data_IF_978841460905
#
_entry.id   IF_978841460905
#
_cell.length_a   1.000
_cell.length_b   1.000
_cell.length_c   1.000
_cell.angle_alpha   90.00
_cell.angle_beta   90.00
_cell.angle_gamma   90.00
#
_symmetry.space_group_name_H-M   'P 1'
#
loop_
_entity.id
_entity.type
_entity.pdbx_description
1 polymer ?
#
# COMPACT_ATOMS: atom_id res chain seq x y z
N UNK A 1 4.14 -14.84 -13.53
CA UNK A 1 4.43 -13.45 -13.59
C UNK A 1 5.92 -13.40 -12.58
N UNK A 2 6.65 -12.55 -13.19
CA UNK A 2 7.61 -11.76 -12.47
C UNK A 2 7.46 -10.58 -12.05
N UNK A 3 7.49 -10.32 -10.79
CA UNK A 3 6.96 -9.54 -9.85
C UNK A 3 8.49 -8.78 -9.28
N UNK A 4 8.92 -7.12 -9.27
CA UNK A 4 9.63 -6.91 -8.51
C UNK A 4 8.87 -6.14 -6.78
N UNK A 5 9.49 -5.98 -5.98
CA UNK A 5 8.67 -5.45 -5.09
C UNK A 5 10.02 -4.38 -4.17
N UNK A 6 9.96 -3.66 -3.81
CA UNK A 6 10.73 -2.43 -2.55
C UNK A 6 9.71 -1.81 -1.82
N UNK A 7 10.17 -1.81 -0.51
CA UNK A 7 9.96 -1.35 0.34
C UNK A 7 10.62 0.09 1.16
N UNK A 8 11.57 -0.23 2.29
CA UNK A 8 11.94 0.56 3.58
C UNK A 8 13.62 0.89 2.75
N UNK A 9 14.20 1.54 2.23
CA UNK A 9 15.02 2.13 1.54
C UNK A 9 15.65 3.37 2.55
N UNK A 10 17.13 3.28 2.80
CA UNK A 10 17.71 4.44 3.74
C UNK A 10 18.58 5.26 2.85
N UNK A 11 18.89 4.83 1.58
CA UNK A 11 20.26 5.52 0.59
C UNK A 11 19.59 5.79 -0.37
N UNK A 12 20.25 7.01 -0.85
CA UNK A 12 19.48 7.20 -2.00
C UNK A 12 20.57 6.33 -3.42
N UNK A 13 21.96 6.02 -2.56
CA UNK A 13 22.57 4.95 -3.91
C UNK A 13 21.85 3.78 -3.83
N UNK A 14 21.25 3.20 -2.62
CA UNK A 14 20.57 2.04 -2.61
C UNK A 14 19.45 1.83 -3.51
N UNK A 15 18.38 2.85 -3.86
CA UNK A 15 17.40 3.23 -4.42
C UNK A 15 17.65 3.23 -5.91
N UNK A 16 18.95 3.72 -6.38
CA UNK A 16 19.18 4.08 -7.67
C UNK A 16 19.64 2.73 -7.95
N UNK A 17 20.24 1.60 -7.20
CA UNK A 17 20.71 0.58 -7.84
C UNK A 17 19.22 -0.32 -8.22
N UNK A 18 18.41 -0.06 -7.12
CA UNK A 18 17.07 -0.85 -7.62
C UNK A 18 16.63 -0.74 -8.80
N UNK A 19 16.42 0.61 -9.23
CA UNK A 19 15.97 1.89 -10.55
C UNK A 19 17.13 0.93 -11.34
N UNK A 20 18.16 0.79 -11.64
CA UNK A 20 19.17 -0.04 -12.59
C UNK A 20 18.69 -1.31 -12.81
N UNK A 21 18.39 -2.14 -11.61
CA UNK A 21 17.70 -3.70 -11.86
C UNK A 21 16.62 -3.53 -12.07
N UNK A 22 15.47 -2.83 -12.06
CA UNK A 22 14.46 -3.03 -12.37
C UNK A 22 14.15 -2.38 -14.36
N UNK A 23 15.30 -1.45 -14.27
CA UNK A 23 15.44 -1.69 -15.65
C UNK A 23 15.95 -2.98 -16.59
N UNK A 24 16.85 -3.46 -15.79
CA UNK A 24 17.66 -4.59 -16.87
C UNK A 24 16.55 -5.78 -16.48
N UNK A 25 16.03 -5.93 -15.57
CA UNK A 25 14.95 -7.06 -15.53
C UNK A 25 13.90 -6.42 -16.88
N UNK A 26 13.41 -5.08 -16.60
CA UNK A 26 12.62 -4.58 -18.46
C UNK A 26 13.07 -4.84 -19.20
N UNK A 27 14.51 -4.87 -19.51
CA UNK A 27 15.00 -5.08 -20.66
C UNK A 27 14.80 -6.62 -21.19
N UNK A 28 14.36 -7.48 -20.26
CA UNK A 28 14.32 -8.85 -20.16
C UNK A 28 13.08 -9.31 -20.29
N UNK A 29 12.41 -8.54 -19.68
CA UNK A 29 10.96 -9.06 -19.05
C UNK A 29 9.80 -7.55 -19.04
N UNK A 30 9.75 -6.91 -20.73
CA UNK A 30 8.35 -5.87 -21.52
C UNK A 30 6.99 -5.42 -19.57
N UNK A 31 6.76 -6.88 -19.56
CA UNK A 31 5.65 -7.09 -18.85
C UNK A 31 6.47 -7.57 -17.05
N UNK A 32 7.52 -7.13 -17.04
CA UNK A 32 7.54 -6.69 -15.75
C UNK A 32 6.82 -5.96 -14.61
N UNK A 33 6.14 -6.35 -13.72
CA UNK A 33 5.26 -5.40 -12.84
C UNK A 33 6.44 -5.35 -11.71
N UNK A 34 6.65 -3.96 -11.22
CA UNK A 34 6.91 -3.20 -10.16
C UNK A 34 6.24 -2.50 -8.88
N UNK A 35 6.06 -3.69 -8.11
CA UNK A 35 5.22 -2.82 -6.86
C UNK A 35 5.98 -1.90 -5.56
N UNK A 36 6.40 -0.67 -5.66
CA UNK A 36 6.89 0.10 -4.69
C UNK A 36 5.91 0.27 -3.97
N UNK A 37 6.34 0.12 -2.21
CA UNK A 37 6.11 0.76 -1.26
C UNK A 37 6.80 1.62 -0.98
N UNK A 38 6.70 3.16 -1.17
CA UNK A 38 7.36 4.35 -0.92
C UNK A 38 7.53 4.87 0.30
N UNK A 39 8.04 3.46 1.61
CA UNK A 39 8.01 3.68 2.85
C UNK A 39 9.23 4.95 3.35
N UNK A 40 8.57 6.23 3.22
CA UNK A 40 9.24 7.54 3.88
C UNK A 40 8.65 7.65 5.15
N UNK A 41 7.73 7.50 5.34
CA UNK A 41 7.20 8.09 6.96
C UNK A 41 6.11 7.87 7.59
N UNK A 42 5.48 8.17 8.42
CA UNK A 42 4.10 8.38 8.83
C UNK A 42 3.48 9.30 10.38
N UNK A 43 2.64 9.62 10.29
CA UNK A 43 2.01 10.62 11.28
C UNK A 43 2.96 11.96 11.20
N UNK A 44 2.76 12.13 9.78
CA UNK A 44 3.73 13.41 9.74
C UNK A 44 5.74 13.53 10.27
N UNK A 45 6.12 12.65 9.98
CA UNK A 45 7.43 12.03 10.31
C UNK A 45 7.76 11.18 9.46
N UNK A 46 9.04 11.54 8.82
CA UNK A 46 9.88 10.79 7.90
C UNK A 46 10.59 10.03 9.12
N UNK A 47 10.96 8.77 8.23
CA UNK A 47 11.58 7.26 9.36
C UNK A 47 13.18 7.74 7.85
N UNK A 48 13.11 8.77 7.09
CA UNK A 48 14.37 8.86 5.72
C UNK A 48 14.82 10.19 5.74
N UNK A 49 15.89 10.10 5.09
CA UNK A 49 16.36 11.11 4.82
C UNK A 49 15.27 12.37 3.64
N UNK A 50 15.31 13.39 4.06
CA UNK A 50 14.32 14.34 3.10
C UNK A 50 14.33 14.30 1.62
N UNK A 51 15.80 14.42 1.21
CA UNK A 51 16.36 14.21 -0.21
C UNK A 51 15.64 12.40 -0.68
N UNK A 52 15.27 11.78 -0.14
CA UNK A 52 14.67 10.22 -0.43
C UNK A 52 13.32 10.76 -0.82
N UNK A 53 12.70 12.03 -0.60
CA UNK A 53 11.46 12.09 -1.04
C UNK A 53 11.37 12.53 -2.57
N UNK A 54 12.38 13.56 -2.72
CA UNK A 54 12.17 13.50 -4.34
C UNK A 54 12.79 12.65 -5.38
N UNK A 55 13.91 11.49 -4.61
CA UNK A 55 14.34 10.41 -5.58
C UNK A 55 12.76 9.95 -5.69
N UNK A 56 11.94 9.45 -4.79
CA UNK A 56 11.12 8.16 -5.42
C UNK A 56 9.53 8.95 -6.12
N UNK A 57 9.18 10.40 -5.80
CA UNK A 57 8.89 10.92 -6.86
C UNK A 57 9.29 11.62 -8.07
N UNK A 58 10.36 11.46 -8.35
CA UNK A 58 11.16 12.04 -9.61
C UNK A 58 11.83 10.60 -10.82
N UNK A 59 12.22 9.64 -9.68
CA UNK A 59 12.83 8.38 -10.10
C UNK A 59 11.80 6.90 -10.26
N UNK A 60 11.37 6.99 -9.08
CA UNK A 60 10.41 5.60 -7.95
C UNK A 60 9.35 5.23 -9.28
N UNK A 61 8.06 6.74 -8.78
CA UNK A 61 6.64 6.83 -9.26
C UNK A 61 6.88 6.35 -10.94
N UNK A 62 7.93 7.19 -11.63
CA UNK A 62 6.94 6.98 -13.20
C UNK A 62 7.50 5.68 -13.62
N UNK A 63 8.75 4.89 -12.83
CA UNK A 63 8.71 3.51 -13.39
C UNK A 63 7.76 2.33 -12.52
N UNK A 64 7.00 2.87 -11.59
CA UNK A 64 6.43 2.22 -10.83
C UNK A 64 5.44 1.50 -11.56
N UNK A 65 4.71 0.13 -11.61
CA UNK A 65 3.71 -0.58 -11.96
C UNK A 65 1.97 -0.71 -11.14
N UNK A 66 2.38 -0.35 -9.70
CA UNK A 66 1.80 -0.17 -8.59
C UNK A 66 2.48 0.10 -7.23
N UNK A 67 1.86 1.62 -7.03
CA UNK A 67 2.05 2.44 -6.10
C UNK A 67 1.08 1.65 -4.49
N UNK A 68 1.89 1.68 -3.30
CA UNK A 68 1.17 1.74 -1.94
C UNK A 68 0.87 2.66 -1.44
N UNK A 69 1.47 3.98 -0.92
CA UNK A 69 1.67 4.57 -0.26
C UNK A 69 0.61 4.97 0.76
N UNK A 70 1.24 4.81 2.25
CA UNK A 70 0.16 5.67 2.95
C UNK A 70 -0.56 7.28 3.17
N UNK A 71 -1.19 7.88 3.78
CA UNK A 71 -1.43 9.31 3.66
C UNK A 71 -0.39 10.09 3.69
N UNK A 72 0.54 10.32 4.74
CA UNK A 72 1.64 10.77 4.09
C UNK A 72 2.61 10.86 3.44
N UNK A 73 2.85 9.75 2.97
CA UNK A 73 3.32 9.62 1.68
C UNK A 73 3.18 9.96 0.73
N UNK A 74 1.60 9.66 0.19
CA UNK A 74 0.90 10.23 -0.48
C UNK A 74 1.26 11.73 -0.88
N UNK A 75 0.69 12.56 0.13
CA UNK A 75 0.56 13.59 0.60
C UNK A 75 2.18 14.22 0.03
N UNK A 76 3.12 13.53 0.57
CA UNK A 76 4.92 14.32 0.06
C UNK A 76 5.21 14.05 -0.99
N UNK A 77 4.56 12.23 -1.86
CA UNK A 77 4.91 12.34 -3.34
C UNK A 77 3.85 13.45 -4.16
N UNK A 78 2.68 13.80 -3.92
CA UNK A 78 2.19 14.75 -5.07
C UNK A 78 2.40 16.08 -4.38
N UNK A 79 2.13 16.29 -2.98
CA UNK A 79 2.51 17.97 -2.56
C UNK A 79 1.24 18.62 -2.40
N UNK A 80 0.07 17.73 -2.05
CA UNK A 80 -1.35 17.78 -2.13
C UNK A 80 -1.83 17.31 -0.71
N UNK A 81 -2.21 18.37 -0.01
CA UNK A 81 -2.69 17.77 1.61
C UNK A 81 -4.01 17.21 1.20
N UNK A 82 -4.16 15.67 2.29
CA UNK A 82 -5.33 14.81 1.85
C UNK A 82 -5.88 15.36 3.28
N UNK A 83 -7.76 16.14 3.46
CA UNK A 83 -7.84 15.93 4.14
C UNK A 83 -9.43 15.49 3.92
N UNK A 84 -9.96 15.34 3.01
CA UNK A 84 -11.33 15.00 2.16
C UNK A 84 -10.98 12.83 1.37
N UNK A 85 -11.80 12.57 1.05
CA UNK A 85 -11.98 11.30 0.34
C UNK A 85 -11.81 12.23 -1.43
N UNK A 86 -12.04 13.18 -1.43
CA UNK A 86 -11.90 13.76 -2.99
C UNK A 86 -10.50 14.27 -2.94
N UNK A 87 -9.50 14.77 -1.90
CA UNK A 87 -8.33 14.60 -2.08
C UNK A 87 -7.19 13.56 -2.33
N UNK A 88 -7.89 12.43 -1.71
CA UNK A 88 -7.52 10.97 -1.92
C UNK A 88 -7.64 10.53 -3.19
N UNK A 89 -8.53 10.99 -4.16
CA UNK A 89 -8.99 10.55 -5.28
C UNK A 89 -8.09 11.47 -6.23
N UNK A 90 -7.50 12.80 -5.93
CA UNK A 90 -6.96 13.55 -7.02
C UNK A 90 -5.77 13.38 -6.51
N UNK A 91 -5.00 12.75 -5.69
CA UNK A 91 -3.81 12.79 -5.10
C UNK A 91 -3.60 11.44 -6.18
N UNK A 92 -3.99 10.38 -6.10
CA UNK A 92 -4.02 9.02 -7.20
C UNK A 92 -4.25 9.34 -8.80
N UNK A 93 -4.93 10.44 -9.05
CA UNK A 93 -5.03 11.29 -10.19
C UNK A 93 -3.73 11.67 -10.33
N UNK A 94 -3.13 12.51 -9.71
CA UNK A 94 -1.49 12.98 -9.75
C UNK A 94 -0.30 11.93 -9.83
N UNK A 95 -0.74 10.94 -8.84
CA UNK A 95 0.29 9.98 -9.02
C UNK A 95 0.45 9.32 -10.39
N UNK A 96 -0.83 8.51 -11.06
CA UNK A 96 -1.51 8.30 -12.34
C UNK A 96 -0.78 8.98 -13.24
N UNK A 97 -0.79 10.05 -13.54
CA UNK A 97 -0.24 11.41 -14.58
C UNK A 97 1.66 10.65 -14.52
N UNK A 98 1.76 10.74 -13.79
CA UNK A 98 3.46 10.85 -13.29
C UNK A 98 3.89 8.96 -13.78
N UNK A 99 3.09 8.14 -13.55
CA UNK A 99 3.55 6.86 -14.36
C UNK A 99 2.54 5.65 -14.25
N UNK A 100 1.82 5.10 -12.66
CA UNK A 100 1.92 4.16 -12.00
C UNK A 100 0.44 4.04 -12.77
N UNK A 101 0.05 2.65 -13.36
CA UNK A 101 -1.04 2.17 -13.67
C UNK A 101 -2.58 2.07 -12.37
N UNK A 102 -1.78 2.05 -11.29
CA UNK A 102 -2.28 1.57 -10.48
C UNK A 102 -1.71 2.14 -8.76
N UNK A 103 -2.72 2.86 -8.18
CA UNK A 103 -2.12 3.27 -6.86
C UNK A 103 -2.85 3.32 -5.88
N UNK A 104 -2.71 2.47 -4.53
CA UNK A 104 -3.57 1.84 -3.54
C UNK A 104 -2.80 2.81 -2.02
N UNK A 105 -3.53 3.81 -1.57
CA UNK A 105 -2.96 4.83 -0.39
C UNK A 105 -4.22 3.65 0.68
N UNK A 106 -2.97 3.20 1.16
CA UNK A 106 -3.36 1.68 2.21
C UNK A 106 -4.28 2.45 3.27
N UNK A 107 -3.62 3.21 3.82
CA UNK A 107 -4.18 4.07 5.13
C UNK A 107 -4.50 5.58 4.81
N UNK A 108 -5.64 5.88 4.84
CA UNK A 108 -5.88 7.67 4.66
C UNK A 108 -7.14 7.38 6.27
N UNK A 109 -6.67 8.56 6.92
CA UNK A 109 -7.40 9.26 8.03
C UNK A 109 -8.16 9.93 8.01
N UNK A 110 -10.15 10.15 7.70
CA UNK A 110 -10.97 11.12 7.33
C UNK A 110 -12.06 11.01 8.09
N UNK A 111 -11.76 11.86 9.22
CA UNK A 111 -12.84 12.00 10.72
C UNK A 111 -12.19 10.64 11.26
N UNK A 112 -13.08 10.05 11.55
CA UNK A 112 -13.14 9.10 12.58
C UNK A 112 -13.11 7.80 12.28
N UNK A 113 -12.95 7.95 10.61
CA UNK A 113 -13.02 6.71 9.51
C UNK A 113 -11.36 6.58 9.13
N UNK A 114 -10.95 5.20 9.19
CA UNK A 114 -9.99 4.82 8.43
C UNK A 114 -9.97 4.28 7.34
N UNK A 115 -10.07 4.91 6.13
CA UNK A 115 -9.96 4.10 4.59
C UNK A 115 -9.18 3.76 4.03
N UNK A 116 -8.94 2.93 3.31
CA UNK A 116 -8.36 2.27 1.52
C UNK A 116 -8.96 3.26 0.66
N UNK A 117 -8.09 3.58 0.14
CA UNK A 117 -8.55 4.35 -1.44
C UNK A 117 -7.26 3.81 -2.93
N UNK A 118 -8.31 2.83 -3.51
CA UNK A 118 -7.69 2.28 -4.67
C UNK A 118 -7.94 2.81 -5.77
N UNK A 119 -7.29 2.47 -6.77
CA UNK A 119 -7.57 3.80 -8.04
C UNK A 119 -6.75 2.88 -9.43
N UNK A 120 -7.52 2.49 -10.19
CA UNK A 120 -6.94 1.66 -11.20
C UNK A 120 -7.23 2.64 -12.74
N UNK A 121 -6.35 2.94 -13.76
CA UNK A 121 -5.59 3.92 -14.54
C UNK A 121 -5.75 2.47 -15.83
N UNK A 122 -6.85 1.51 -16.05
CA UNK A 122 -6.28 0.78 -17.34
C UNK A 122 -6.13 1.11 -18.75
N UNK A 123 -6.72 2.49 -18.81
CA UNK A 123 -5.63 2.96 -20.07
C UNK A 123 -5.71 4.81 -19.56
N UNK A 124 -4.49 4.80 -20.37
CA UNK A 124 -3.96 6.22 -20.43
C UNK A 124 -5.08 6.97 -21.07
N UNK A 125 -4.96 8.45 -20.36
CA UNK A 125 -6.41 9.30 -20.88
C UNK A 125 -7.46 8.85 -20.47
N UNK A 126 -7.90 7.70 -20.06
CA UNK A 126 -9.46 7.54 -19.55
C UNK A 126 -9.03 8.04 -17.93
N UNK A 127 -10.27 8.34 -17.44
CA UNK A 127 -10.45 8.50 -16.13
C UNK A 127 -10.63 7.03 -15.00
N UNK A 128 -9.74 6.88 -14.52
CA UNK A 128 -9.44 5.78 -13.83
C UNK A 128 -10.71 5.53 -12.77
N UNK A 129 -10.93 3.88 -12.84
CA UNK A 129 -11.73 3.68 -12.09
C UNK A 129 -11.15 3.63 -10.40
N UNK A 130 -11.70 4.10 -9.34
CA UNK A 130 -11.93 4.22 -8.44
C UNK A 130 -12.35 3.86 -7.10
N UNK A 131 -11.71 3.51 -5.81
CA UNK A 131 -12.89 2.77 -5.02
C UNK A 131 -12.02 3.49 -3.96
N UNK A 132 -13.19 2.94 -2.53
CA UNK A 132 -12.71 2.80 -0.87
C UNK A 132 -13.26 1.54 -0.29
N UNK A 133 -12.35 1.44 0.52
CA UNK A 133 -12.72 0.33 1.31
C UNK A 133 -12.57 0.42 2.91
N UNK A 134 -13.91 1.22 3.64
CA UNK A 134 -13.95 1.30 5.33
C UNK A 134 -12.72 -0.01 6.66
N UNK A 135 -12.42 0.93 7.08
CA UNK A 135 -11.37 -0.07 7.82
C UNK A 135 -11.33 -0.19 8.86
N UNK A 136 -12.15 -0.93 9.62
CA UNK A 136 -12.30 -0.94 11.58
C UNK A 136 -10.48 -0.46 12.11
N UNK A 137 -10.40 0.37 12.17
CA UNK A 137 -9.47 0.78 13.08
C UNK A 137 -9.28 -0.41 14.44
N UNK A 138 -8.02 -0.80 14.93
CA UNK A 138 -8.09 -1.59 15.77
C UNK A 138 -6.64 -0.68 16.69
N UNK A 139 -7.43 -1.06 17.85
CA UNK A 139 -7.11 0.35 19.31
C UNK A 139 -5.20 -0.31 19.77
N UNK A 140 -4.80 -0.78 18.53
CA UNK A 140 -3.19 -1.13 18.67
C UNK A 140 -2.09 -1.19 17.90
N UNK A 141 -0.68 -0.75 17.97
CA UNK A 141 0.24 -0.80 17.45
C UNK A 141 0.60 -1.58 16.50
N UNK A 142 1.18 -1.68 15.91
CA UNK A 142 1.39 -3.17 14.58
C UNK A 142 2.59 -2.85 14.09
N UNK A 143 4.12 -3.53 13.87
CA UNK A 143 5.19 -3.77 13.21
C UNK A 143 4.92 -4.81 11.92
N UNK A 144 5.12 -4.02 10.52
CA UNK A 144 5.42 -4.97 9.41
C UNK A 144 3.78 -4.59 8.56
N UNK A 145 2.72 -3.88 8.91
CA UNK A 145 1.69 -4.17 8.58
C UNK A 145 1.45 -3.54 6.71
N UNK A 146 2.50 -2.20 6.54
CA UNK A 146 2.39 -1.40 5.65
C UNK A 146 3.32 -2.69 4.47
N UNK A 147 4.35 -3.45 4.97
CA UNK A 147 5.24 -4.54 3.88
C UNK A 147 4.21 -5.94 3.43
N UNK A 148 3.33 -6.22 4.73
CA UNK A 148 2.36 -7.35 4.71
C UNK A 148 1.13 -6.83 3.80
N UNK A 149 0.76 -5.48 3.52
CA UNK A 149 -0.32 -5.39 2.89
C UNK A 149 0.03 -4.88 1.54
N UNK A 150 1.28 -4.48 0.94
CA UNK A 150 2.08 -4.38 -0.09
C UNK A 150 2.59 -5.96 -0.75
N UNK A 151 2.31 -6.96 0.15
CA UNK A 151 2.77 -7.99 -0.23
C UNK A 151 1.67 -8.81 -1.24
N UNK A 152 0.28 -8.45 0.10
CA UNK A 152 -0.64 -9.21 -0.48
C UNK A 152 -1.46 -8.59 -1.69
N UNK A 153 -1.53 -7.44 -1.99
CA UNK A 153 -1.85 -6.46 -3.06
C UNK A 153 -0.83 -6.86 -4.34
N UNK A 154 0.20 -7.51 -4.28
CA UNK A 154 0.76 -7.63 -5.27
C UNK A 154 0.35 -9.32 -5.63
N UNK A 155 0.32 -10.00 -4.50
CA UNK A 155 -0.10 -11.53 -4.66
C UNK A 155 -1.66 -11.54 -5.42
N UNK A 156 -2.60 -10.69 -4.89
CA UNK A 156 -3.77 -10.76 -5.12
C UNK A 156 -4.36 -9.99 -6.67
N UNK A 157 -3.36 -8.97 -6.84
CA UNK A 157 -3.63 -8.32 -8.09
C UNK A 157 -2.90 -9.01 -9.46
N UNK A 158 -2.12 -10.07 -8.85
CA UNK A 158 -1.25 -10.89 -9.50
C UNK A 158 -2.37 -12.08 -10.50
N UNK A 159 -3.42 -12.21 -9.12
CA UNK A 159 -4.57 -13.25 -9.43
C UNK A 159 -5.36 -12.67 -9.87
N UNK A 160 -6.09 -11.52 -9.94
CA UNK A 160 -6.96 -10.28 -10.26
C UNK A 160 -6.35 -9.57 -10.87
N UNK A 161 -5.62 -9.49 -11.71
CA UNK A 161 -4.78 -8.53 -12.77
C UNK A 161 -6.22 -7.14 -13.25
N UNK A 162 -7.01 -7.34 -13.50
CA UNK A 162 -8.39 -6.36 -14.18
C UNK A 162 -9.19 -5.74 -13.06
N UNK A 163 -9.19 -6.63 -11.40
CA UNK A 163 -10.00 -6.43 -10.55
C UNK A 163 -9.14 -6.09 -9.13
N UNK A 164 -8.99 -4.71 -8.94
CA UNK A 164 -7.82 -4.05 -7.95
C UNK A 164 -9.07 -4.11 -6.74
N UNK A 165 -10.36 -3.61 -7.00
CA UNK A 165 -11.52 -3.53 -6.17
C UNK A 165 -11.48 -5.46 -5.25
N UNK A 166 -11.40 -6.29 -5.91
CA UNK A 166 -11.66 -7.62 -5.47
C UNK A 166 -9.83 -8.16 -4.83
N UNK A 167 -8.77 -7.07 -4.89
CA UNK A 167 -7.58 -7.64 -4.89
C UNK A 167 -7.20 -7.03 -3.64
N UNK A 168 -7.92 -5.54 -3.00
CA UNK A 168 -7.82 -4.87 -1.99
C UNK A 168 -8.82 -5.47 -1.07
N UNK A 169 -10.07 -6.11 -1.72
CA UNK A 169 -11.14 -6.58 -0.44
C UNK A 169 -10.60 -7.73 0.38
N UNK A 170 -9.21 -8.32 -0.41
CA UNK A 170 -8.66 -9.96 -0.35
C UNK A 170 -7.43 -9.18 0.68
N UNK A 171 -7.00 -8.40 0.00
CA UNK A 171 -5.42 -8.21 1.00
C UNK A 171 -6.26 -7.31 2.44
N UNK A 172 -7.37 -6.64 2.68
CA UNK A 172 -7.98 -6.10 3.58
C UNK A 172 -8.21 -6.86 4.61
N UNK A 173 -8.75 -7.95 4.27
CA UNK A 173 -9.80 -8.97 5.02
C UNK A 173 -8.93 -9.92 5.70
N UNK A 174 -7.71 -10.61 4.90
CA UNK A 174 -6.63 -11.08 5.11
C UNK A 174 -5.78 -10.31 6.26
N UNK A 175 -5.45 -9.01 6.16
CA UNK A 175 -4.77 -8.65 7.05
C UNK A 175 -5.29 -7.97 8.30
N UNK A 176 -6.46 -7.77 8.25
CA UNK A 176 -7.57 -7.58 9.27
C UNK A 176 -7.56 -8.65 10.47
N UNK A 177 -8.14 -10.00 9.93
CA UNK A 177 -8.20 -11.43 10.37
C UNK A 177 -6.93 -11.60 11.02
N UNK A 178 -5.68 -11.37 10.95
CA UNK A 178 -4.09 -11.61 11.22
C UNK A 178 -4.17 -10.68 12.21
N UNK A 179 -3.97 -9.12 12.30
CA UNK A 179 -4.25 -8.15 13.41
C UNK A 179 -5.26 -8.97 14.72
N UNK A 180 -6.11 -9.00 14.42
CA UNK A 180 -7.45 -9.35 15.40
C UNK A 180 -6.82 -10.83 15.96
N UNK A 181 -5.89 -11.81 15.29
CA UNK A 181 -5.49 -13.02 15.40
C UNK A 181 -4.25 -12.49 16.67
N UNK A 182 -3.62 -11.66 16.07
CA UNK A 182 -2.26 -10.72 16.62
C UNK A 182 -2.67 -10.15 18.29
N UNK A 183 -3.79 -9.48 18.14
CA UNK A 183 -4.29 -8.59 19.58
C UNK A 183 -4.96 -10.05 20.34
N UNK A 184 -5.64 -10.53 19.71
CA UNK A 184 -6.10 -11.82 20.91
C UNK A 184 -5.37 -12.61 21.52
N UNK A 185 -3.55 -13.00 20.81
CA UNK A 185 -2.87 -13.98 21.31
C UNK A 185 -2.09 -13.10 22.05
N UNK A 186 -2.07 -11.65 22.32
CA UNK A 186 -1.41 -11.08 23.33
C UNK A 186 -2.32 -10.79 24.85
N UNK A 187 -3.65 -10.07 24.35
CA UNK A 187 -4.55 -10.29 25.50
C UNK A 187 -4.70 -11.72 26.09
N UNK A 188 -4.26 -12.95 25.43
CA UNK A 188 -4.40 -14.31 26.10
C UNK A 188 -3.20 -14.27 27.12
N UNK A 189 -2.05 -13.88 26.39
CA UNK A 189 -0.69 -13.74 26.99
C UNK A 189 -0.80 -13.06 28.44
N UNK A 190 -2.12 -12.24 28.56
CA UNK A 190 -2.01 -10.83 29.44
C UNK A 190 -0.97 -9.86 29.40
N UNK A 191 -0.61 -10.08 27.69
CA UNK A 191 0.04 -8.45 27.65
C UNK A 191 -1.04 -7.25 27.02
N UNK A 192 -0.21 -5.86 27.78
CA UNK A 192 -0.71 -4.79 27.26
C UNK A 192 -0.89 -4.54 26.21
N UNK A 193 -1.29 -4.30 24.63
CA UNK A 193 -1.84 -4.16 23.57
C UNK A 193 -1.11 -2.53 22.83
N UNK A 194 -1.14 -1.85 24.18
CA UNK A 194 -0.91 -0.41 23.78
C UNK A 194 0.85 -0.48 24.95
N UNK A 195 1.42 -1.07 25.42
CA UNK A 195 2.50 -0.58 25.67
C UNK A 195 3.14 -0.81 25.10
N UNK A 196 3.54 -1.40 23.46
CA UNK A 196 4.38 -1.78 22.84
C UNK A 196 4.26 -2.19 20.91
N UNK A 197 4.81 -1.75 20.16
CA UNK A 197 4.77 -1.92 18.78
C UNK A 197 3.94 -3.94 19.13
N UNK A 198 2.72 -4.19 18.23
CA UNK A 198 2.94 -5.84 18.37
C UNK A 198 3.51 -6.87 17.05
N UNK A 199 4.49 -7.46 17.14
CA UNK A 199 4.94 -8.54 16.06
C UNK A 199 3.55 -9.20 15.72
N UNK A 200 3.35 -9.47 14.50
CA UNK A 200 2.17 -9.91 13.82
C UNK A 200 2.39 -11.64 13.46
N UNK A 201 1.19 -12.46 14.01
CA UNK A 201 1.18 -13.51 14.26
C UNK A 201 0.98 -14.10 12.46
N UNK A 202 1.72 -13.74 11.93
CA UNK A 202 1.78 -14.23 10.42
C UNK A 202 1.89 -16.10 10.08
N UNK A 203 2.56 -16.44 10.77
CA UNK A 203 2.46 -18.08 10.84
C UNK A 203 1.48 -18.61 11.01
N UNK A 204 0.51 -18.47 12.16
CA UNK A 204 -0.42 -18.51 12.81
C UNK A 204 -1.64 -18.21 11.65
N UNK A 205 -1.76 -16.91 10.96
CA UNK A 205 -2.35 -16.88 10.35
C UNK A 205 -2.25 -16.93 9.04
N UNK A 206 -1.52 -18.00 8.31
CA UNK A 206 -1.28 -18.48 7.08
C UNK A 206 -2.89 -18.86 6.20
N UNK A 207 -4.02 -19.45 7.00
CA UNK A 207 -4.83 -19.90 6.34
C UNK A 207 -6.01 -18.85 5.94
N UNK A 208 -5.91 -17.54 6.70
CA UNK A 208 -6.94 -16.37 6.48
C UNK A 208 -5.93 -15.55 5.49
N UNK A 209 -4.71 -16.30 5.45
CA UNK A 209 -4.26 -15.49 3.73
C UNK A 209 -4.11 -16.52 2.69
N UNK A 210 -4.09 -17.61 2.76
CA UNK A 210 -4.12 -18.34 1.55
C UNK A 210 -6.10 -18.37 1.53
N UNK A 211 -7.26 -18.70 2.67
CA UNK A 211 -8.32 -18.56 2.16
C UNK A 211 -9.16 -17.87 3.32
N UNK A 212 -8.74 -15.79 2.27
CA UNK A 212 -9.48 -15.44 2.86
C UNK A 212 -11.24 -15.27 3.09
N UNK A 213 -11.98 -15.19 4.60
CA UNK A 213 -12.92 -14.60 4.83
C UNK A 213 -13.29 -13.29 4.69
N UNK A 214 -13.75 -12.74 3.62
CA UNK A 214 -14.14 -11.67 2.87
C UNK A 214 -14.93 -10.70 3.90
N UNK A 215 -14.78 -10.14 4.46
CA UNK A 215 -15.64 -8.80 5.94
C UNK A 215 -15.68 -7.65 5.06
N UNK A 216 -15.00 -7.08 4.67
CA UNK A 216 -14.59 -5.73 3.83
C UNK A 216 -14.47 -5.85 2.51
N UNK A 217 -15.90 -4.39 1.80
CA UNK A 217 -16.12 -5.07 0.49
C UNK A 217 -15.55 -3.55 -0.26
N UNK A 218 -15.36 -3.07 -1.58
CA UNK A 218 -14.90 -1.96 -2.27
C UNK A 218 -16.24 -1.46 -2.51
N UNK A 219 -16.35 0.35 -2.09
CA UNK A 219 -17.19 0.84 -2.66
C UNK A 219 -16.77 1.74 -3.89
N UNK A 220 -17.44 2.04 -4.81
CA UNK A 220 -16.64 2.30 -6.31
C UNK A 220 -16.84 4.11 -5.77
N UNK A 221 -16.59 5.42 -6.21
CA UNK A 221 -16.74 6.07 -6.31
C UNK A 221 -17.57 6.66 -8.14
N UNK A 222 -18.34 7.09 -7.98
CA UNK A 222 -19.78 7.38 -8.95
C UNK A 222 -19.09 8.83 -9.69
#
# INVERSE_FOLDING_TARGET
>A
MFASLSGYIGSVSFLNTILKVVERLRSINPALIYVCDPVMGDEGKLYVPQELVSVHREKVVPVASMLTPNQFEAELLTGLRITSEQDGLAACNILHAAGPPKVVITSMQIADKLLLIGSHQKKKGHPPEQFKIVIPKIPAYFTGTGDLMTALLLGWSNKYPDNLERASEIAVSSLQALLQRTLSDYQKAGFDPKASSLEIRLIQSQDDIRNPAIKFNAEKYN
#
